data_IF_345919221681
#
_entry.id   IF_345919221681
#
_cell.length_a   1.000
_cell.length_b   1.000
_cell.length_c   1.000
_cell.angle_alpha   90.00
_cell.angle_beta   90.00
_cell.angle_gamma   90.00
#
_symmetry.space_group_name_H-M   'P 1'
#
loop_
_entity.id
_entity.type
_entity.pdbx_description
1 polymer ?
#
# COMPACT_ATOMS: atom_id res chain seq x y z
N UNK A 1 -21.86 6.62 -14.68
CA UNK A 1 -21.70 5.77 -12.90
C UNK A 1 -20.94 4.53 -13.79
N UNK A 2 -19.62 4.79 -13.52
CA UNK A 2 -18.79 3.31 -13.68
C UNK A 2 -19.03 2.41 -12.51
N UNK A 3 -18.93 1.26 -12.64
CA UNK A 3 -18.85 -0.29 -12.00
C UNK A 3 -17.78 -0.81 -11.74
N UNK A 4 -17.37 -0.76 -10.92
CA UNK A 4 -15.78 -1.26 -10.24
C UNK A 4 -16.23 -3.44 -10.21
N UNK A 5 -14.52 -3.40 -10.47
CA UNK A 5 -14.60 -5.37 -10.62
C UNK A 5 -14.89 -5.69 -8.97
N UNK A 6 -15.84 -7.18 -9.01
CA UNK A 6 -15.93 -7.47 -7.57
C UNK A 6 -14.55 -8.71 -7.71
N UNK A 7 -14.32 -9.08 -6.52
CA UNK A 7 -13.18 -9.79 -6.83
C UNK A 7 -13.21 -10.16 -4.77
N UNK A 8 -13.48 -11.08 -4.63
CA UNK A 8 -12.68 -11.89 -2.92
C UNK A 8 -13.56 -10.79 -2.06
N UNK A 9 -14.66 -10.15 -2.07
CA UNK A 9 -15.54 -9.16 -1.75
C UNK A 9 -14.99 -7.86 -1.41
N UNK A 10 -13.70 -7.48 -2.55
CA UNK A 10 -13.39 -6.24 -2.53
C UNK A 10 -13.66 -5.89 -3.94
N UNK A 11 -13.89 -4.64 -3.64
CA UNK A 11 -14.47 -3.81 -5.18
C UNK A 11 -13.11 -3.04 -5.76
N UNK A 12 -12.56 -3.19 -6.96
CA UNK A 12 -11.15 -2.77 -7.67
C UNK A 12 -11.58 -2.00 -8.97
N UNK A 13 -11.05 -0.82 -8.61
CA UNK A 13 -10.92 0.15 -10.38
C UNK A 13 -9.55 0.97 -10.11
N UNK A 14 -8.78 -0.26 -11.50
CA UNK A 14 -7.49 0.68 -11.69
C UNK A 14 -7.65 1.15 -13.16
N UNK A 15 -6.50 2.00 -13.37
CA UNK A 15 -6.19 2.93 -14.37
C UNK A 15 -5.99 1.86 -15.72
N UNK A 16 -5.30 0.73 -15.28
CA UNK A 16 -5.09 -0.03 -16.51
C UNK A 16 -6.05 -0.81 -17.20
N UNK A 17 -7.37 -0.71 -16.44
CA UNK A 17 -8.35 -1.36 -16.71
C UNK A 17 -8.86 -0.45 -18.05
N UNK A 18 -8.44 1.06 -18.23
CA UNK A 18 -9.09 1.51 -19.53
C UNK A 18 -7.71 1.77 -20.70
N UNK A 19 -6.51 1.43 -20.19
CA UNK A 19 -5.68 0.73 -20.98
C UNK A 19 -6.15 -0.64 -21.91
N UNK A 20 -6.14 -0.29 -23.47
CA UNK A 20 -5.83 -1.24 -24.15
C UNK A 20 -4.48 -1.98 -23.84
N UNK A 21 -4.50 -3.40 -23.86
CA UNK A 21 -2.97 -3.76 -23.81
C UNK A 21 -1.89 -3.73 -24.90
N UNK A 22 -2.07 -2.57 -25.57
CA UNK A 22 -0.96 -2.54 -26.50
C UNK A 22 -0.50 -0.80 -26.47
N UNK A 23 -0.80 -0.79 -25.43
CA UNK A 23 -0.62 1.35 -25.18
C UNK A 23 -0.09 1.21 -23.86
N UNK A 24 1.56 1.95 -23.93
CA UNK A 24 1.67 2.89 -22.75
C UNK A 24 1.33 4.05 -22.50
N UNK A 25 0.56 3.64 -21.29
CA UNK A 25 -0.38 5.30 -21.26
C UNK A 25 0.58 6.29 -20.17
N UNK A 26 1.20 7.55 -21.24
CA UNK A 26 2.06 8.23 -20.85
C UNK A 26 0.75 9.47 -20.10
N UNK A 27 0.50 9.20 -18.71
CA UNK A 27 -0.10 10.21 -17.81
C UNK A 27 0.65 11.32 -17.02
N UNK A 28 0.64 12.32 -17.86
CA UNK A 28 1.06 13.27 -17.09
C UNK A 28 0.02 13.76 -15.83
N UNK A 29 0.82 14.77 -14.97
CA UNK A 29 0.29 15.19 -13.59
C UNK A 29 -1.59 15.42 -13.57
N UNK A 30 -2.06 16.13 -14.48
CA UNK A 30 -3.67 16.85 -14.69
C UNK A 30 -4.47 15.36 -15.57
N UNK A 31 -3.88 14.83 -15.88
CA UNK A 31 -4.42 13.29 -16.32
C UNK A 31 -4.85 12.82 -14.75
N UNK A 32 -3.64 12.43 -14.55
CA UNK A 32 -4.17 11.35 -13.23
C UNK A 32 -4.45 12.24 -12.04
N UNK A 33 -4.58 13.96 -11.87
CA UNK A 33 -5.47 14.33 -10.78
C UNK A 33 -7.19 13.88 -11.56
N UNK A 34 -7.26 14.37 -12.95
CA UNK A 34 -8.88 13.85 -13.37
C UNK A 34 -9.07 12.85 -13.35
N UNK A 35 -8.17 11.60 -13.01
CA UNK A 35 -8.71 10.28 -13.05
C UNK A 35 -8.86 9.98 -11.44
N UNK A 36 -7.89 10.66 -10.45
CA UNK A 36 -8.83 10.35 -9.21
C UNK A 36 -9.97 10.87 -8.78
N UNK A 37 -10.29 11.93 -9.39
CA UNK A 37 -11.41 12.88 -9.26
C UNK A 37 -12.82 12.05 -10.28
N UNK A 38 -12.64 11.64 -11.21
CA UNK A 38 -13.67 10.23 -11.72
C UNK A 38 -13.68 8.75 -11.34
N UNK A 39 -12.39 8.80 -10.70
CA UNK A 39 -12.62 7.63 -9.74
C UNK A 39 -13.32 7.58 -8.06
N UNK A 40 -13.40 8.96 -7.43
CA UNK A 40 -13.84 9.60 -6.12
C UNK A 40 -15.48 9.47 -6.79
N UNK A 41 -15.78 10.02 -7.53
CA UNK A 41 -16.60 10.65 -8.04
C UNK A 41 -17.84 10.05 -8.73
N UNK A 42 -17.07 8.95 -9.73
CA UNK A 42 -17.95 8.28 -10.86
C UNK A 42 -17.77 7.12 -10.87
N UNK A 43 -17.40 6.43 -10.21
CA UNK A 43 -17.30 5.24 -9.23
C UNK A 43 -17.91 4.85 -8.33
N UNK A 44 -19.04 3.33 -8.81
CA UNK A 44 -20.25 3.25 -7.60
C UNK A 44 -19.36 2.33 -6.56
N UNK A 45 -19.13 2.68 -5.56
CA UNK A 45 -18.36 2.49 -4.48
C UNK A 45 -19.25 1.57 -3.20
N UNK A 46 -20.58 2.35 -3.54
CA UNK A 46 -21.38 2.06 -2.83
C UNK A 46 -21.34 2.85 -1.33
N UNK A 47 -21.69 2.17 0.13
CA UNK A 47 -20.48 1.98 1.55
C UNK A 47 -19.52 1.43 1.86
N UNK A 48 -18.79 1.75 1.14
CA UNK A 48 -17.43 1.10 1.50
C UNK A 48 -16.92 1.17 3.13
N UNK A 49 -16.46 0.41 3.90
CA UNK A 49 -15.71 0.92 4.91
C UNK A 49 -14.53 1.42 5.05
N UNK A 50 -13.52 0.69 4.26
CA UNK A 50 -12.65 1.71 4.22
C UNK A 50 -12.64 1.41 2.36
N UNK A 51 -11.47 2.73 2.00
CA UNK A 51 -11.13 2.97 0.97
C UNK A 51 -9.56 3.35 1.03
N UNK A 52 -8.45 1.90 0.10
CA UNK A 52 -7.35 2.21 -0.33
C UNK A 52 -6.62 2.71 -1.76
N UNK A 53 -6.21 3.57 -1.43
CA UNK A 53 -5.73 3.88 -3.00
C UNK A 53 -3.69 3.83 -3.06
N UNK A 54 -3.68 2.93 -3.83
CA UNK A 54 -2.14 2.43 -4.34
C UNK A 54 -1.80 3.52 -4.77
N UNK A 55 -1.36 4.23 -4.25
CA UNK A 55 -0.53 5.49 -5.19
C UNK A 55 0.96 5.25 -5.58
N UNK A 56 0.90 5.84 -7.37
CA UNK A 56 2.20 5.44 -8.05
C UNK A 56 3.73 6.19 -7.14
N UNK A 57 4.76 5.32 -7.12
CA UNK A 57 5.88 6.26 -6.78
C UNK A 57 6.23 7.10 -7.12
N UNK A 58 6.50 8.21 -6.16
CA UNK A 58 7.38 9.27 -6.79
C UNK A 58 7.09 10.39 -5.77
N UNK A 59 7.32 11.99 -6.40
CA UNK A 59 6.52 13.01 -5.91
C UNK A 59 5.17 13.04 -6.09
N UNK A 60 5.06 13.90 -4.39
CA UNK A 60 3.89 13.81 -3.81
C UNK A 60 2.48 14.50 -4.13
N UNK A 61 2.96 14.84 -5.85
CA UNK A 61 1.64 15.01 -6.44
C UNK A 61 0.22 14.63 -6.50
N UNK A 62 0.59 13.04 -6.58
CA UNK A 62 -0.62 12.51 -6.00
C UNK A 62 -1.05 12.33 -4.98
N UNK A 63 -0.37 12.31 -3.86
CA UNK A 63 -0.59 12.38 -2.15
C UNK A 63 -1.18 13.93 -2.07
N UNK A 64 -0.68 14.57 -2.41
CA UNK A 64 -1.10 16.44 -2.75
C UNK A 64 -2.56 16.02 -2.88
N UNK A 65 -3.10 15.47 -4.71
CA UNK A 65 -4.33 15.73 -5.14
C UNK A 65 -5.58 14.81 -4.20
N UNK A 66 -4.52 13.62 -4.24
CA UNK A 66 -5.96 13.07 -2.69
C UNK A 66 -6.12 13.32 -1.22
N UNK A 67 -4.69 14.06 -0.73
CA UNK A 67 -5.29 15.28 0.50
C UNK A 67 -6.44 16.41 0.21
N UNK A 68 -6.62 17.02 -0.91
CA UNK A 68 -7.14 17.85 -1.46
C UNK A 68 -8.41 17.14 -1.22
N UNK A 69 -8.47 16.12 -2.05
CA UNK A 69 -10.17 15.71 -2.36
C UNK A 69 -10.44 14.98 -1.40
N UNK A 70 -9.68 14.38 -0.62
CA UNK A 70 -10.41 13.44 1.05
C UNK A 70 -9.34 14.19 2.23
N UNK A 71 -9.78 15.16 3.05
CA UNK A 71 -8.73 15.36 3.84
C UNK A 71 -8.56 14.52 5.46
N UNK A 72 -9.05 14.07 5.32
CA UNK A 72 -9.26 13.02 6.17
C UNK A 72 -8.54 11.42 5.93
N UNK A 73 -7.69 11.30 4.45
CA UNK A 73 -7.00 10.45 4.51
C UNK A 73 -6.05 9.81 5.51
N UNK A 74 -5.49 8.90 5.59
CA UNK A 74 -4.31 8.73 6.22
C UNK A 74 -3.56 7.86 5.45
N UNK A 75 -2.08 8.34 5.56
CA UNK A 75 -0.90 7.81 4.47
C UNK A 75 -0.12 6.42 5.53
N UNK A 76 -0.08 5.38 4.75
CA UNK A 76 0.53 4.36 5.28
C UNK A 76 1.78 3.96 4.35
N UNK A 77 2.97 4.54 4.58
CA UNK A 77 4.60 4.30 4.10
C UNK A 77 4.96 2.65 3.71
N UNK A 78 5.38 2.82 2.81
CA UNK A 78 5.70 1.19 2.52
C UNK A 78 7.09 1.22 1.99
N UNK A 79 7.87 0.22 2.37
CA UNK A 79 9.57 0.40 2.38
C UNK A 79 10.25 -1.45 2.53
N UNK A 80 10.93 -1.23 1.54
CA UNK A 80 11.91 -2.44 2.02
C UNK A 80 13.19 -2.19 2.70
N UNK A 81 14.26 -3.11 3.39
CA UNK A 81 14.85 -2.88 4.16
C UNK A 81 16.02 -2.58 3.17
N UNK A 82 16.29 -2.44 2.29
CA UNK A 82 17.29 -1.57 1.42
C UNK A 82 17.40 -0.44 1.80
N UNK A 83 18.63 0.67 1.77
CA UNK A 83 18.89 1.47 2.26
C UNK A 83 17.94 2.69 1.03
N UNK A 84 18.35 2.35 0.09
CA UNK A 84 18.07 3.59 -1.18
C UNK A 84 16.45 3.39 -1.39
N UNK A 85 15.46 2.16 -1.21
CA UNK A 85 14.03 2.45 -0.74
C UNK A 85 13.93 3.18 0.64
N UNK A 86 14.60 2.75 1.31
CA UNK A 86 13.82 3.96 3.00
C UNK A 86 14.59 5.25 2.50
N UNK A 87 15.39 5.52 1.51
CA UNK A 87 15.72 7.27 1.37
C UNK A 87 14.36 8.11 0.84
N UNK A 88 13.53 6.63 -0.50
CA UNK A 88 12.34 7.14 -1.05
C UNK A 88 11.25 7.33 -0.40
N UNK A 89 10.75 6.48 0.51
CA UNK A 89 10.57 5.91 1.49
C UNK A 89 9.85 7.48 2.57
N UNK A 90 11.14 7.78 3.34
CA UNK A 90 11.03 9.09 3.91
C UNK A 90 10.56 9.93 3.19
N UNK A 91 11.19 10.66 1.82
CA UNK A 91 10.48 11.56 0.97
C UNK A 91 9.43 11.63 0.44
N UNK A 92 8.85 10.22 0.12
CA UNK A 92 7.66 10.16 0.01
C UNK A 92 6.35 10.23 1.04
N UNK A 93 7.33 9.79 2.71
CA UNK A 93 5.92 10.48 4.15
C UNK A 93 6.10 12.28 4.18
N UNK A 94 7.45 12.47 4.10
CA UNK A 94 7.65 14.15 4.25
C UNK A 94 5.92 15.14 3.58
N UNK A 95 5.95 13.91 2.43
CA UNK A 95 4.41 15.03 2.29
C UNK A 95 3.23 15.80 2.75
N UNK A 96 3.49 14.90 4.08
CA UNK A 96 2.82 15.05 5.47
C UNK A 96 2.96 16.46 5.76
N UNK A 97 4.38 17.07 5.44
CA UNK A 97 4.69 18.07 5.87
C UNK A 97 3.98 19.36 5.05
N UNK A 98 3.27 18.98 4.03
CA UNK A 98 2.65 20.05 3.03
C UNK A 98 1.04 19.81 2.68
N UNK A 99 0.60 18.74 3.21
CA UNK A 99 -0.95 18.45 3.16
C UNK A 99 -1.19 18.36 4.71
N UNK A 100 -2.64 18.39 4.96
CA UNK A 100 -3.23 17.93 6.27
C UNK A 100 -3.81 16.09 6.41
N UNK A 101 -2.64 15.41 5.63
CA UNK A 101 -2.78 13.98 5.73
C UNK A 101 -1.49 13.33 6.93
N UNK A 102 -2.22 12.89 7.95
CA UNK A 102 -0.99 12.17 8.71
C UNK A 102 -0.52 10.72 8.10
N UNK A 103 0.35 10.62 8.71
CA UNK A 103 1.01 8.96 8.40
C UNK A 103 1.06 8.51 10.02
N UNK A 104 0.02 7.12 8.99
CA UNK A 104 -0.64 6.25 10.29
C UNK A 104 0.83 5.17 10.97
N UNK A 105 1.45 5.04 10.11
CA UNK A 105 3.12 4.19 10.02
C UNK A 105 3.62 3.68 8.69
N UNK A 106 4.62 2.72 8.98
CA UNK A 106 4.94 2.21 7.87
C UNK A 106 5.05 0.73 8.22
N UNK A 107 5.39 0.21 7.13
CA UNK A 107 5.56 -1.14 6.66
C UNK A 107 6.48 -1.97 5.81
N UNK A 108 7.06 -2.37 6.67
CA UNK A 108 8.87 -2.98 5.85
C UNK A 108 8.07 -3.77 5.22
N UNK A 109 7.69 -4.19 4.01
CA UNK A 109 8.00 -5.59 3.04
C UNK A 109 9.33 -5.67 2.37
N UNK A 110 9.20 -7.22 1.91
CA UNK A 110 10.37 -8.23 1.72
C UNK A 110 11.30 -8.14 2.78
N UNK A 111 11.30 -7.87 4.26
CA UNK A 111 11.40 -7.46 5.53
C UNK A 111 12.71 -9.24 5.71
N UNK A 112 12.43 -9.85 5.47
CA UNK A 112 13.04 -11.71 5.73
C UNK A 112 12.80 -12.84 4.80
N UNK A 113 13.27 -13.59 4.12
CA UNK A 113 12.95 -14.60 3.45
C UNK A 113 12.92 -15.89 4.53
N UNK A 114 12.38 -16.73 4.77
CA UNK A 114 12.10 -17.91 5.58
C UNK A 114 12.23 -19.39 4.72
N UNK A 115 13.57 -19.68 4.90
CA UNK A 115 13.57 -20.93 4.09
C UNK A 115 14.21 -22.40 5.27
N UNK A 116 13.38 -23.42 5.74
CA UNK A 116 14.08 -24.43 6.32
C UNK A 116 14.00 -23.98 7.81
N UNK A 117 12.80 -23.21 8.44
CA UNK A 117 13.21 -22.43 9.51
C UNK A 117 14.34 -21.71 9.93
N UNK A 118 14.61 -21.27 8.95
CA UNK A 118 15.89 -20.22 9.20
C UNK A 118 14.98 -18.61 8.40
N UNK A 119 15.76 -17.86 9.19
CA UNK A 119 15.31 -16.39 8.35
C UNK A 119 16.49 -15.99 7.95
N UNK A 120 16.40 -15.58 6.68
CA UNK A 120 17.66 -14.56 5.83
C UNK A 120 16.62 -13.53 5.59
N UNK A 121 18.19 -12.66 5.74
CA UNK A 121 17.79 -11.15 5.11
C UNK A 121 18.40 -10.60 4.23
N UNK A 122 17.46 -11.62 3.34
CA UNK A 122 18.20 -11.09 1.57
C UNK A 122 18.00 -9.48 1.30
N UNK A 123 17.75 -8.80 2.12
CA UNK A 123 17.87 -7.27 1.37
C UNK A 123 18.20 -6.34 2.51
N UNK A 124 18.91 -7.02 3.76
CA UNK A 124 19.24 -6.34 4.42
C UNK A 124 18.24 -6.14 6.16
N UNK A 125 18.53 -5.31 6.87
CA UNK A 125 17.28 -5.00 7.79
C UNK A 125 17.62 -3.75 8.35
N UNK A 126 16.49 -3.43 9.08
CA UNK A 126 16.69 -2.10 9.81
C UNK A 126 16.18 -0.69 8.74
N UNK A 127 15.50 -1.12 7.54
CA UNK A 127 15.22 0.24 6.60
C UNK A 127 13.70 0.77 7.10
N UNK A 128 12.56 -0.14 7.92
CA UNK A 128 11.33 -0.02 7.90
C UNK A 128 11.06 0.74 8.95
N UNK A 129 12.12 0.46 10.40
CA UNK A 129 12.55 0.96 11.65
C UNK A 129 13.46 2.72 11.62
N UNK A 130 14.33 2.77 10.22
CA UNK A 130 15.11 3.73 10.19
C UNK A 130 14.00 4.89 9.32
N UNK A 131 13.17 4.35 8.26
CA UNK A 131 11.98 5.32 7.95
C UNK A 131 11.24 5.53 9.38
N UNK A 132 10.67 4.55 9.85
CA UNK A 132 9.63 5.24 10.84
C UNK A 132 10.25 5.99 12.20
N UNK A 133 11.61 5.95 12.28
CA UNK A 133 12.20 7.18 12.89
C UNK A 133 12.50 8.39 12.67
N UNK A 134 13.34 8.20 10.82
CA UNK A 134 13.19 9.50 10.39
C UNK A 134 11.98 10.66 10.66
N UNK A 135 10.88 10.04 10.00
CA UNK A 135 9.17 10.20 9.73
C UNK A 135 8.84 10.75 11.20
N UNK A 136 9.65 9.89 12.33
CA UNK A 136 8.43 10.76 13.78
C UNK A 136 9.49 12.23 13.98
N UNK A 137 10.72 11.54 14.01
CA UNK A 137 11.63 13.56 14.00
C UNK A 137 11.10 14.39 13.14
N UNK A 138 11.07 14.45 12.04
CA UNK A 138 10.46 14.91 11.26
C UNK A 138 9.49 15.82 11.13
N UNK A 139 8.17 14.90 11.50
CA UNK A 139 6.52 14.84 11.51
C UNK A 139 6.34 15.43 13.20
N UNK A 140 7.22 15.56 14.11
CA UNK A 140 7.46 15.45 15.65
C UNK A 140 6.00 14.38 16.35
N UNK A 141 5.15 13.55 15.56
CA UNK A 141 4.74 12.54 15.98
C UNK A 141 5.15 11.16 15.61
N UNK A 142 4.39 10.61 16.95
CA UNK A 142 5.10 8.96 16.70
C UNK A 142 4.50 8.49 14.97
N UNK A 143 5.31 8.14 14.45
CA UNK A 143 5.31 6.91 13.37
C UNK A 143 5.77 5.47 13.31
N UNK A 144 4.73 4.78 14.18
CA UNK A 144 4.91 3.58 14.54
C UNK A 144 5.58 2.89 12.95
N UNK A 145 6.36 1.59 13.24
CA UNK A 145 6.70 0.66 12.49
C UNK A 145 5.50 -0.63 13.05
N UNK A 146 4.51 -0.45 11.64
CA UNK A 146 2.88 -1.29 11.90
C UNK A 146 3.70 -2.56 11.75
N UNK A 147 4.35 -3.27 10.53
CA UNK A 147 4.63 -4.46 10.43
C UNK A 147 6.00 -4.79 9.52
N UNK A 148 6.39 -5.85 9.61
CA UNK A 148 7.47 -6.31 8.85
C UNK A 148 7.04 -7.71 7.86
N UNK A 149 6.70 -7.54 6.50
CA UNK A 149 6.37 -8.59 5.80
C UNK A 149 7.18 -9.64 5.40
N UNK A 150 7.10 -10.59 5.15
CA UNK A 150 8.15 -11.96 4.44
C UNK A 150 8.01 -11.37 3.05
N UNK A 151 9.47 -11.91 2.65
CA UNK A 151 9.38 -12.58 1.35
C UNK A 151 8.82 -13.52 1.31
N UNK A 152 7.58 -13.60 0.46
CA UNK A 152 6.42 -15.38 0.57
C UNK A 152 6.69 -15.27 -0.95
N UNK A 153 7.02 -16.75 -1.64
CA UNK A 153 7.06 -16.88 -3.40
C UNK A 153 5.33 -17.42 -3.71
N UNK A 154 4.74 -17.76 -2.43
CA UNK A 154 3.48 -17.70 -2.50
C UNK A 154 2.41 -16.89 -3.11
N UNK A 155 2.83 -15.67 -2.88
CA UNK A 155 2.61 -14.40 -3.07
C UNK A 155 1.80 -14.46 -4.55
N UNK A 156 3.23 -14.86 -5.29
CA UNK A 156 3.27 -15.10 -7.00
C UNK A 156 2.35 -16.08 -7.25
N UNK A 157 2.78 -17.16 -6.88
CA UNK A 157 2.14 -18.95 -7.21
C UNK A 157 0.81 -18.47 -7.11
N UNK A 158 0.12 -18.06 -5.78
CA UNK A 158 -1.30 -18.45 -5.61
C UNK A 158 -1.83 -17.09 -6.71
N UNK A 159 -1.08 -16.31 -6.88
CA UNK A 159 -1.76 -15.02 -7.27
C UNK A 159 -1.60 -15.31 -9.29
N UNK A 160 -0.72 -15.94 -9.53
CA UNK A 160 -0.55 -16.11 -10.78
C UNK A 160 -1.82 -17.38 -11.30
N UNK A 161 -1.63 -18.61 -10.57
CA UNK A 161 -2.47 -19.72 -10.67
C UNK A 161 -4.08 -20.21 -10.13
N UNK A 162 -4.33 -19.01 -9.03
CA UNK A 162 -5.84 -19.22 -8.63
C UNK A 162 -6.44 -17.89 -8.58
N UNK A 163 -5.24 -16.91 -8.84
CA UNK A 163 -6.10 -15.63 -9.17
C UNK A 163 -7.11 -15.01 -8.08
N UNK A 164 -6.70 -15.47 -6.16
CA UNK A 164 -7.19 -15.12 -5.28
C UNK A 164 -5.70 -14.30 -4.40
N UNK A 165 -5.99 -13.78 -3.50
CA UNK A 165 -5.01 -12.96 -2.21
C UNK A 165 -4.10 -13.94 -1.84
N UNK A 166 -3.04 -14.36 -1.30
CA UNK A 166 -2.11 -14.94 -0.89
C UNK A 166 -2.28 -15.14 0.56
N UNK A 167 -3.09 -14.30 1.18
CA UNK A 167 -3.48 -14.65 2.67
C UNK A 167 -4.54 -15.21 3.07
N UNK A 168 -5.48 -15.59 2.33
CA UNK A 168 -6.69 -16.29 1.98
C UNK A 168 -6.15 -17.54 2.34
N UNK A 169 -7.51 -18.53 2.48
CA UNK A 169 -7.40 -19.77 2.08
C UNK A 169 -8.39 -19.69 0.97
N UNK A 170 -8.90 -21.20 0.71
CA UNK A 170 -9.89 -21.48 -0.30
C UNK A 170 -11.01 -21.09 -0.35
N UNK A 171 -11.63 -20.97 0.93
CA UNK A 171 -12.89 -20.94 1.44
C UNK A 171 -13.14 -18.94 2.04
N UNK A 172 -11.96 -18.34 1.65
CA UNK A 172 -12.10 -17.17 1.59
C UNK A 172 -11.36 -16.56 3.05
N UNK A 173 -11.20 -17.66 4.19
CA UNK A 173 -11.11 -17.07 5.65
C UNK A 173 -9.11 -16.29 5.35
N UNK A 174 -9.01 -15.88 6.57
CA UNK A 174 -7.83 -15.41 6.71
C UNK A 174 -6.49 -16.79 6.70
N UNK A 175 -5.59 -16.97 6.87
CA UNK A 175 -4.39 -18.09 6.68
C UNK A 175 -4.21 -17.94 8.36
N UNK A 176 -3.96 -19.00 8.51
CA UNK A 176 -3.66 -19.36 10.17
C UNK A 176 -1.77 -19.54 10.33
N UNK A 177 -1.10 -18.71 9.29
CA UNK A 177 0.47 -18.84 9.15
C UNK A 177 0.67 -17.18 9.63
N UNK A 178 2.16 -17.48 10.10
CA UNK A 178 3.11 -15.90 10.18
C UNK A 178 2.33 -14.77 9.18
N UNK A 179 2.32 -15.09 7.67
CA UNK A 179 1.92 -14.14 7.03
C UNK A 179 0.29 -13.95 6.82
N UNK A 180 0.07 -14.82 7.69
CA UNK A 180 -1.80 -14.29 7.34
C UNK A 180 -2.34 -13.46 8.54
N UNK A 181 -1.38 -14.16 9.70
CA UNK A 181 -1.45 -13.30 11.10
C UNK A 181 -0.48 -12.03 10.95
N UNK A 182 0.49 -11.59 10.41
CA UNK A 182 1.12 -10.44 10.13
C UNK A 182 0.15 -9.54 9.53
N UNK A 183 -0.27 -9.74 8.32
CA UNK A 183 -1.40 -8.60 7.88
C UNK A 183 -2.65 -8.62 8.26
N UNK A 184 -3.64 -9.82 8.99
CA UNK A 184 -4.67 -9.26 10.01
C UNK A 184 -4.51 -8.54 10.94
N UNK A 185 -2.95 -8.44 11.67
CA UNK A 185 -2.73 -7.17 12.84
C UNK A 185 -2.72 -6.30 12.39
N UNK A 186 -1.92 -6.00 10.86
CA UNK A 186 -1.85 -4.66 10.40
C UNK A 186 -3.63 -4.48 9.68
N UNK A 187 -4.33 -4.88 9.07
CA UNK A 187 -5.25 -4.57 9.22
C UNK A 187 -6.07 -4.25 10.39
N UNK A 188 -6.19 -4.58 11.09
CA UNK A 188 -6.70 -4.19 12.58
C UNK A 188 -6.24 -2.87 12.98
N UNK A 189 -5.06 -3.11 13.11
CA UNK A 189 -3.72 -1.63 13.92
C UNK A 189 -4.61 -0.12 12.74
N UNK A 190 -4.93 -0.35 11.15
CA UNK A 190 -5.14 0.19 10.23
C UNK A 190 -6.66 0.96 10.51
N UNK A 191 -7.22 -0.13 11.04
CA UNK A 191 -9.10 0.09 11.47
C UNK A 191 -9.20 0.74 13.00
N UNK A 192 -8.63 0.65 13.51
CA UNK A 192 -8.56 1.53 15.00
C UNK A 192 -8.21 2.65 15.07
#
# INVERSE_FOLDING_TARGET
MLMPVTAWGVKLMSIGMFAGSDRAILWRGPRLQRSLEQFLADVWWGEPDVLILDLAPGTGDMAISVAQALPNAELVVVTTPQPSASDIAVRSGLVALQVPMRVRGVVENMSYFEHAGERIDIFGTGGGARVSSQLTDALHYEVPLMAQLPLDPRIREIGESEGRPAVLNDDGTLRDDDFGRTFGHLAKSLLA
#
